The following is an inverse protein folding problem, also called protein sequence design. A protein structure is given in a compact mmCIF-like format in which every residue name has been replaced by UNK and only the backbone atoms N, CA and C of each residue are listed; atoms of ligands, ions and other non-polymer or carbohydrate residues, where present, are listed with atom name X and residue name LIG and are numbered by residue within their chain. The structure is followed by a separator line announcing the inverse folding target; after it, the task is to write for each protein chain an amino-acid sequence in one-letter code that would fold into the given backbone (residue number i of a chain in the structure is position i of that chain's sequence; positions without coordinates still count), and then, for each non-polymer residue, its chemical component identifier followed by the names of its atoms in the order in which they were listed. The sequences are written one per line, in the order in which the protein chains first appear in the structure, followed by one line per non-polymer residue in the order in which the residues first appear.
data_IF_764685187472
#
_entry.id   IF_764685187472
#
_cell.length_a   1.000
_cell.length_b   1.000
_cell.length_c   1.000
_cell.angle_alpha   90.00
_cell.angle_beta   90.00
_cell.angle_gamma   90.00
#
_symmetry.space_group_name_H-M   'P 1'
#
loop_
_entity.id
_entity.type
_entity.pdbx_description
1 polymer ?
#
# COMPACT_ATOMS: atom_id res chain seq x y z
N UNK A 1 31.71 30.97 17.11
CA UNK A 1 32.74 31.20 16.39
C UNK A 1 32.70 29.97 15.88
N UNK A 2 32.41 29.50 14.49
CA UNK A 2 32.34 28.20 13.85
C UNK A 2 33.64 28.22 13.39
N UNK A 3 34.80 28.05 13.71
CA UNK A 3 36.54 28.20 13.48
C UNK A 3 36.30 27.05 12.81
N UNK A 4 35.83 26.33 11.67
CA UNK A 4 36.15 25.18 10.76
C UNK A 4 36.24 25.02 9.05
N UNK A 5 37.84 25.88 8.84
CA UNK A 5 37.29 25.58 7.39
C UNK A 5 37.28 24.25 6.76
N UNK A 6 36.07 24.08 6.53
CA UNK A 6 35.23 23.17 5.88
C UNK A 6 35.25 23.65 4.43
N UNK A 7 35.85 22.80 3.06
CA UNK A 7 36.09 22.89 1.47
C UNK A 7 34.56 22.62 1.38
N UNK A 8 32.97 22.77 2.00
CA UNK A 8 32.25 22.09 1.28
C UNK A 8 32.03 23.04 0.23
N UNK A 9 32.62 22.70 -1.31
CA UNK A 9 32.11 23.27 -2.23
C UNK A 9 30.68 23.83 -2.26
N UNK A 10 30.13 25.05 -2.81
CA UNK A 10 29.00 25.83 -2.83
C UNK A 10 27.86 25.05 -3.75
N UNK A 11 28.64 23.71 -4.82
CA UNK A 11 27.16 22.66 -5.22
C UNK A 11 27.03 21.33 -4.09
N UNK A 12 27.80 21.21 -3.05
CA UNK A 12 27.40 20.53 -1.94
C UNK A 12 26.36 21.03 -1.24
N UNK A 13 26.45 22.82 -0.64
CA UNK A 13 25.58 23.02 -0.36
C UNK A 13 23.75 23.37 -1.11
N UNK A 14 24.26 23.55 -2.40
CA UNK A 14 22.78 23.90 -3.22
C UNK A 14 22.52 22.61 -3.53
N UNK A 15 23.14 21.59 -4.10
CA UNK A 15 22.60 20.24 -4.26
C UNK A 15 22.38 19.12 -3.16
N UNK A 16 23.17 19.13 -2.33
CA UNK A 16 23.00 18.16 -1.30
C UNK A 16 21.85 18.08 -0.25
N UNK A 17 20.83 19.02 -0.16
CA UNK A 17 19.64 18.85 0.57
C UNK A 17 18.90 18.49 -0.60
N UNK A 18 18.90 19.00 -1.79
CA UNK A 18 18.13 18.03 -2.79
C UNK A 18 18.17 16.43 -3.53
N UNK A 19 19.59 16.32 -3.33
CA UNK A 19 20.16 15.02 -3.29
C UNK A 19 19.34 14.17 -2.38
N UNK A 20 19.51 14.73 -1.04
CA UNK A 20 19.21 14.07 0.41
C UNK A 20 17.25 13.71 0.19
N UNK A 21 16.20 15.19 0.06
CA UNK A 21 15.43 14.90 -0.36
C UNK A 21 14.87 13.61 -1.56
N UNK A 22 15.68 13.44 -2.87
CA UNK A 22 15.36 12.76 -3.84
C UNK A 22 15.40 11.67 -2.89
N UNK A 23 17.14 11.12 -2.71
CA UNK A 23 16.89 10.10 -2.04
C UNK A 23 15.71 9.07 -1.09
N UNK A 24 15.80 10.08 -0.23
CA UNK A 24 14.42 9.62 0.47
C UNK A 24 13.21 9.67 0.62
N UNK A 25 13.03 10.77 -0.52
CA UNK A 25 11.64 10.33 -1.17
C UNK A 25 11.24 8.85 -1.94
N UNK A 26 12.79 7.87 -2.61
CA UNK A 26 12.63 7.14 -3.48
C UNK A 26 12.85 6.17 -2.48
N UNK A 27 13.54 5.98 -1.20
CA UNK A 27 13.41 5.04 0.00
C UNK A 27 11.95 4.38 0.63
N UNK A 28 11.30 5.90 0.89
CA UNK A 28 10.05 6.01 1.22
C UNK A 28 9.08 5.21 0.58
N UNK A 29 9.11 5.43 -0.97
CA UNK A 29 8.18 5.53 -2.05
C UNK A 29 8.54 3.80 -2.22
N UNK A 30 9.92 3.09 -2.27
CA UNK A 30 9.76 1.79 -2.19
C UNK A 30 9.63 0.80 -0.91
N UNK A 31 9.63 1.48 0.33
CA UNK A 31 9.17 1.04 1.26
C UNK A 31 7.23 0.68 1.67
N UNK A 32 6.85 2.02 1.64
CA UNK A 32 5.57 1.96 0.79
C UNK A 32 4.89 1.04 -0.26
N UNK A 33 5.31 0.88 -1.46
CA UNK A 33 5.09 0.16 -2.79
C UNK A 33 4.75 -1.37 -1.97
N UNK A 34 5.71 -1.77 -1.27
CA UNK A 34 5.81 -2.74 -0.71
C UNK A 34 4.21 -3.39 0.31
N UNK A 35 3.99 -2.49 1.00
CA UNK A 35 2.61 -2.78 1.28
C UNK A 35 1.38 -2.19 0.42
N UNK A 36 1.69 -1.63 -0.65
CA UNK A 36 0.47 -1.41 -1.64
C UNK A 36 0.51 -2.72 -2.38
N UNK A 37 1.58 -3.49 -2.26
CA UNK A 37 1.16 -4.31 -3.10
C UNK A 37 0.50 -5.90 -3.02
N UNK A 38 -0.79 -5.58 -1.92
CA UNK A 38 -1.61 -6.26 -1.18
C UNK A 38 -2.31 -6.78 -2.54
N UNK A 39 -2.09 -7.89 -2.86
CA UNK A 39 -3.23 -8.39 -3.98
C UNK A 39 -4.01 -9.08 -4.02
N UNK A 40 -4.91 -8.97 -2.68
CA UNK A 40 -5.96 -9.25 -2.33
C UNK A 40 -7.20 -7.54 -2.23
N UNK A 41 -6.62 -6.47 -2.81
CA UNK A 41 -7.13 -4.71 -2.60
C UNK A 41 -6.81 -5.03 -4.54
N UNK A 42 -6.33 -5.88 -5.35
CA UNK A 42 -5.48 -5.85 -6.59
C UNK A 42 -6.63 -6.54 -7.39
N UNK A 43 -7.69 -7.43 -6.99
CA UNK A 43 -8.72 -7.67 -8.30
C UNK A 43 -9.63 -6.51 -8.85
N UNK A 44 -8.86 -5.72 -9.39
CA UNK A 44 -9.76 -4.86 -10.07
C UNK A 44 -10.17 -5.75 -11.50
N UNK A 45 -11.22 -6.11 -11.52
CA UNK A 45 -11.81 -6.31 -12.56
C UNK A 45 -11.95 -5.27 -13.60
N UNK A 46 -11.05 -5.43 -14.56
CA UNK A 46 -10.44 -4.38 -15.46
C UNK A 46 -11.32 -4.60 -17.01
N UNK A 47 -12.82 -5.56 -16.65
CA UNK A 47 -13.49 -5.20 -18.02
C UNK A 47 -14.76 -4.67 -17.72
N UNK A 48 -15.27 -3.77 -18.86
CA UNK A 48 -16.16 -2.86 -19.30
C UNK A 48 -17.29 -3.40 -18.53
N UNK A 49 -18.07 -2.35 -17.27
CA UNK A 49 -19.04 -2.78 -16.49
C UNK A 49 -19.95 -3.73 -17.43
N UNK A 50 -20.36 -3.94 -18.78
CA UNK A 50 -21.11 -4.39 -19.72
C UNK A 50 -20.78 -5.82 -19.97
N UNK A 51 -19.51 -6.02 -20.02
CA UNK A 51 -19.17 -7.15 -19.65
C UNK A 51 -19.26 -8.46 -18.55
N UNK A 52 -18.74 -7.10 -17.27
CA UNK A 52 -19.55 -7.53 -15.78
C UNK A 52 -20.71 -7.92 -15.84
N UNK A 53 -21.75 -7.66 -16.28
CA UNK A 53 -23.11 -7.88 -16.06
C UNK A 53 -23.61 -8.96 -16.56
N UNK A 54 -22.24 -10.00 -17.39
CA UNK A 54 -22.70 -10.85 -17.65
C UNK A 54 -22.05 -12.41 -16.66
N UNK A 55 -21.43 -12.31 -15.54
CA UNK A 55 -20.51 -12.79 -14.81
C UNK A 55 -19.90 -11.92 -13.87
N UNK A 56 -21.10 -11.55 -13.18
CA UNK A 56 -20.77 -11.40 -11.22
C UNK A 56 -19.43 -12.61 -10.99
N UNK A 57 -18.67 -11.92 -10.81
CA UNK A 57 -17.73 -12.99 -9.55
C UNK A 57 -18.59 -13.57 -8.80
N UNK A 58 -18.97 -14.78 -8.94
CA UNK A 58 -19.85 -15.72 -7.71
C UNK A 58 -19.54 -15.17 -6.11
N UNK A 59 -19.69 -14.69 -5.37
CA UNK A 59 -19.14 -13.96 -4.02
C UNK A 59 -18.47 -15.53 -3.51
N UNK A 60 -17.26 -15.29 -3.54
CA UNK A 60 -16.84 -16.37 -3.08
C UNK A 60 -17.13 -16.54 -1.79
N UNK A 61 -17.06 -18.22 -2.12
CA UNK A 61 -18.16 -18.66 -0.86
C UNK A 61 -17.27 -19.02 0.18
N UNK A 62 -17.14 -18.27 1.47
CA UNK A 62 -16.49 -18.18 2.10
C UNK A 62 -16.72 -20.32 2.85
N UNK A 63 -16.37 -20.91 2.38
CA UNK A 63 -16.26 -22.49 3.18
C UNK A 63 -15.45 -22.63 4.79
N UNK A 64 -15.24 -21.16 4.95
CA UNK A 64 -14.67 -21.69 7.00
C UNK A 64 -14.63 -20.55 7.35
N UNK A 65 -15.12 -20.40 8.63
CA UNK A 65 -15.04 -18.86 9.33
C UNK A 65 -13.94 -18.17 9.56
N UNK A 66 -13.94 -17.26 9.33
CA UNK A 66 -12.59 -16.15 9.14
C UNK A 66 -12.57 -15.01 10.48
N UNK A 67 -11.84 -14.81 11.15
CA UNK A 67 -12.16 -14.06 12.20
C UNK A 67 -10.99 -13.40 11.91
N UNK A 68 -11.19 -11.87 12.09
CA UNK A 68 -10.80 -10.54 11.86
C UNK A 68 -11.22 -9.46 12.76
N UNK A 69 -9.67 -9.06 13.66
CA UNK A 69 -9.82 -7.78 14.76
C UNK A 69 -10.00 -6.33 14.08
N UNK A 70 -11.09 -5.21 14.13
CA UNK A 70 -11.47 -4.20 13.43
C UNK A 70 -10.08 -3.41 14.19
N UNK A 71 -10.11 -2.39 13.63
CA UNK A 71 -8.83 -1.36 14.32
C UNK A 71 -9.43 -0.63 15.89
N UNK A 72 -10.70 -0.91 15.74
CA UNK A 72 -11.37 -0.37 17.29
C UNK A 72 -11.01 -1.60 18.51
N UNK A 73 -10.53 -2.50 18.09
CA UNK A 73 -10.23 -3.71 18.78
C UNK A 73 -11.58 -4.53 18.76
N UNK A 74 -12.46 -4.64 17.97
CA UNK A 74 -13.38 -5.78 18.21
C UNK A 74 -13.35 -6.91 17.18
N UNK A 75 -13.68 -8.32 18.04
CA UNK A 75 -13.43 -9.53 16.56
C UNK A 75 -14.83 -9.44 16.01
N UNK A 76 -14.63 -9.50 14.98
CA UNK A 76 -15.80 -10.12 13.90
C UNK A 76 -15.51 -11.03 12.84
N UNK A 77 -16.44 -11.90 13.29
CA UNK A 77 -16.48 -13.37 12.83
C UNK A 77 -17.17 -13.29 11.62
N UNK A 78 -16.53 -13.62 10.07
CA UNK A 78 -17.72 -13.86 9.13
C UNK A 78 -17.76 -15.53 9.20
N UNK A 79 -19.04 -15.65 8.99
CA UNK A 79 -19.63 -17.02 8.90
C UNK A 79 -19.89 -17.18 7.64
N UNK A 80 -19.72 -18.26 7.03
CA UNK A 80 -20.52 -19.36 5.96
C UNK A 80 -21.70 -18.42 5.58
N UNK A 81 -22.88 -18.43 4.64
CA UNK A 81 -23.75 -18.66 4.47
C UNK A 81 -24.38 -20.02 5.05
N UNK A 82 -25.00 -20.44 5.79
CA UNK A 82 -25.81 -21.39 6.36
C UNK A 82 -26.73 -22.01 4.96
N UNK A 83 -25.95 -22.59 4.24
CA UNK A 83 -26.99 -23.15 2.76
C UNK A 83 -28.03 -22.72 2.59
N UNK A 84 -27.59 -22.22 0.74
CA UNK A 84 -28.71 -21.91 -0.03
C UNK A 84 -29.56 -22.90 -0.57
#
# INVERSE_FOLDING_TARGET
MFGGEFPISGITLCYGPLVLTILGFIAFAWLTDLDARRPYLREMDLRDDEERLGEDPAPRVIEQPIEAETPTGTKVVIRPPENA
#
